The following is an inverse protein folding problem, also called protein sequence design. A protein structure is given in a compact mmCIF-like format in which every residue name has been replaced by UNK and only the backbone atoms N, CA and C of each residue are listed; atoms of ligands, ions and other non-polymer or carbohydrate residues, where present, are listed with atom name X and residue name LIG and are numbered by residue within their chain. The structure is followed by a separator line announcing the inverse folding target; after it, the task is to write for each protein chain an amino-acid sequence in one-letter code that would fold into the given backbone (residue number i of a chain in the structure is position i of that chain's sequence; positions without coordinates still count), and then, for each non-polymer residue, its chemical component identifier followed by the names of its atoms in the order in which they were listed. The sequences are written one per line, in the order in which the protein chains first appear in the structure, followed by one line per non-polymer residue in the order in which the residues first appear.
data_IF_324599187692
#
_entry.id   IF_324599187692
#
_cell.length_a   1.000
_cell.length_b   1.000
_cell.length_c   1.000
_cell.angle_alpha   90.00
_cell.angle_beta   90.00
_cell.angle_gamma   90.00
#
_symmetry.space_group_name_H-M   'P 1'
#
loop_
_entity.id
_entity.type
_entity.pdbx_description
1 polymer ?
#
# COMPACT_ATOMS: atom_id res chain seq x y z
N UNK A 1 -3.46 11.57 -5.19
CA UNK A 1 -3.58 10.07 -4.15
C UNK A 1 -5.09 10.02 -4.07
N UNK A 2 -5.35 9.06 -4.11
CA UNK A 2 -7.00 7.83 -3.89
C UNK A 2 -6.82 7.65 -3.17
N UNK A 3 -8.29 7.49 -1.99
CA UNK A 3 -8.44 6.25 -0.92
C UNK A 3 -7.77 4.98 -0.92
N UNK A 4 -7.30 4.77 -0.17
CA UNK A 4 -6.96 3.06 -0.10
C UNK A 4 -7.72 1.72 -0.38
N UNK A 5 -8.57 2.22 0.99
CA UNK A 5 -9.64 1.15 1.47
C UNK A 5 -10.58 1.61 0.99
N UNK A 6 -11.38 1.25 -0.20
CA UNK A 6 -12.86 1.22 -1.14
C UNK A 6 -13.58 0.75 -0.43
N UNK A 7 -13.84 -0.27 0.63
CA UNK A 7 -14.61 -1.00 1.66
C UNK A 7 -14.78 0.13 2.71
N UNK A 8 -14.73 1.03 3.18
CA UNK A 8 -14.82 1.94 4.16
C UNK A 8 -15.55 3.15 3.83
N UNK A 9 -16.72 2.95 3.52
CA UNK A 9 -17.68 4.46 3.44
C UNK A 9 -17.48 5.46 3.61
N UNK A 10 -17.40 6.65 2.71
CA UNK A 10 -16.80 8.01 3.23
C UNK A 10 -18.20 8.60 3.85
N UNK A 11 -17.37 9.33 5.02
CA UNK A 11 -18.58 9.96 5.78
C UNK A 11 -18.77 11.28 5.07
N UNK A 12 -19.74 11.75 5.25
CA UNK A 12 -20.13 13.02 4.91
C UNK A 12 -19.53 14.06 6.18
N UNK A 13 -19.21 15.27 5.37
CA UNK A 13 -18.69 16.06 6.40
C UNK A 13 -19.43 16.36 7.67
N UNK A 14 -20.75 16.55 7.49
CA UNK A 14 -21.46 16.89 8.86
C UNK A 14 -21.18 15.74 9.87
N UNK A 15 -21.34 14.07 9.13
CA UNK A 15 -20.94 13.00 9.89
C UNK A 15 -19.55 13.29 10.39
N UNK A 16 -18.44 13.41 9.60
CA UNK A 16 -16.95 13.43 10.14
C UNK A 16 -17.16 14.54 11.64
N UNK A 17 -17.45 15.78 11.56
CA UNK A 17 -17.65 16.69 12.21
C UNK A 17 -18.64 16.15 14.16
N UNK A 18 -19.55 15.34 13.43
CA UNK A 18 -20.29 14.68 14.71
C UNK A 18 -18.97 13.47 15.42
N UNK A 19 -18.70 12.92 14.75
CA UNK A 19 -17.93 11.78 15.16
C UNK A 19 -17.11 12.58 15.79
N UNK A 20 -16.35 13.38 15.54
CA UNK A 20 -15.20 14.24 15.80
C UNK A 20 -15.67 15.02 17.53
N UNK A 21 -16.75 14.91 17.63
CA UNK A 21 -17.50 15.94 18.70
C UNK A 21 -17.87 14.81 19.57
N UNK A 22 -18.43 12.94 18.83
CA UNK A 22 -18.33 12.51 19.81
C UNK A 22 -16.91 11.36 20.76
N UNK A 23 -16.04 11.68 19.67
CA UNK A 23 -14.79 11.05 20.22
C UNK A 23 -13.99 12.11 21.09
N UNK A 24 -14.03 12.82 20.72
CA UNK A 24 -13.96 13.75 21.94
C UNK A 24 -15.36 14.38 23.15
N UNK A 25 -16.27 13.57 23.49
CA UNK A 25 -16.67 13.44 24.73
C UNK A 25 -16.48 12.04 25.44
N UNK A 26 -15.88 12.53 26.28
CA UNK A 26 -15.43 11.10 27.24
C UNK A 26 -17.08 10.35 27.76
N UNK A 27 -16.78 9.19 27.57
CA UNK A 27 -17.39 8.56 28.42
C UNK A 27 -18.18 8.62 29.74
N UNK A 28 -19.55 8.47 30.02
CA UNK A 28 -19.59 9.12 31.13
C UNK A 28 -19.10 8.08 32.34
N UNK A 29 -18.23 8.45 33.02
CA UNK A 29 -17.60 8.02 34.40
C UNK A 29 -18.40 7.40 35.58
N UNK A 30 -18.87 6.59 35.87
CA UNK A 30 -19.65 6.28 37.20
C UNK A 30 -18.72 6.80 38.75
N UNK A 31 -17.53 6.48 38.63
CA UNK A 31 -17.05 6.86 39.52
C UNK A 31 -15.99 8.19 39.55
N UNK A 32 -16.67 9.35 38.20
CA UNK A 32 -16.24 10.61 38.85
C UNK A 32 -15.05 10.97 39.50
N UNK A 33 -15.79 11.07 41.07
CA UNK A 33 -15.55 11.47 42.48
C UNK A 33 -14.01 10.72 42.63
N UNK A 34 -13.49 10.20 42.38
CA UNK A 34 -12.72 9.60 42.77
C UNK A 34 -11.36 8.93 41.69
N UNK A 35 -11.64 9.51 39.89
CA UNK A 35 -10.86 9.55 39.30
C UNK A 35 -10.78 11.27 38.67
N UNK A 36 -8.77 11.00 38.40
CA UNK A 36 -8.51 12.82 37.85
C UNK A 36 -9.29 12.83 36.84
N UNK A 37 -10.24 14.26 36.69
CA UNK A 37 -11.09 14.59 35.64
C UNK A 37 -9.81 14.43 34.12
N UNK A 38 -10.10 13.94 33.22
CA UNK A 38 -9.28 13.93 32.21
C UNK A 38 -9.88 15.42 31.44
N UNK A 39 -8.42 15.98 30.95
CA UNK A 39 -8.70 17.68 30.66
C UNK A 39 -9.25 16.85 28.46
N UNK A 40 -10.35 17.45 28.16
CA UNK A 40 -10.89 16.87 27.08
C UNK A 40 -10.25 18.33 26.22
N UNK A 41 -9.24 17.63 25.39
CA UNK A 41 -9.14 18.24 24.16
C UNK A 41 -9.86 18.58 23.35
N UNK A 42 -10.59 19.72 23.50
CA UNK A 42 -11.88 20.58 21.95
C UNK A 42 -11.37 20.24 20.65
N UNK A 43 -11.64 19.67 19.50
CA UNK A 43 -11.47 18.98 17.77
C UNK A 43 -11.66 20.63 17.93
N UNK A 44 -10.23 20.92 16.83
CA UNK A 44 -10.49 21.86 16.29
C UNK A 44 -11.33 21.71 14.96
N UNK A 45 -12.95 22.35 15.27
CA UNK A 45 -13.25 22.28 13.67
C UNK A 45 -13.58 22.81 12.70
N UNK A 46 -12.35 23.79 12.47
CA UNK A 46 -12.56 24.88 11.66
C UNK A 46 -11.11 24.52 10.36
N UNK A 47 -10.59 23.37 10.57
CA UNK A 47 -10.24 22.31 9.55
C UNK A 47 -11.18 22.11 8.46
N UNK A 48 -10.91 22.50 7.33
CA UNK A 48 -11.27 21.82 5.83
C UNK A 48 -10.57 21.23 5.12
N UNK A 49 -10.38 19.77 5.14
CA UNK A 49 -11.30 18.47 6.09
C UNK A 49 -11.44 18.47 7.30
N UNK A 50 -12.62 18.22 8.04
CA UNK A 50 -12.46 18.07 9.46
C UNK A 50 -11.39 17.52 9.78
N UNK A 51 -11.05 15.61 8.81
CA UNK A 51 -10.09 15.09 9.59
C UNK A 51 -9.15 15.07 8.06
N UNK A 52 -8.32 14.53 8.28
CA UNK A 52 -6.99 14.67 7.13
C UNK A 52 -7.78 13.99 5.82
N UNK A 53 -7.79 14.22 4.63
CA UNK A 53 -8.29 13.44 3.33
C UNK A 53 -7.01 13.20 2.65
N UNK A 54 -7.09 11.52 2.22
CA UNK A 54 -6.09 11.18 1.00
C UNK A 54 -6.49 10.88 0.19
N UNK A 55 -7.34 11.65 -0.50
CA UNK A 55 -8.23 11.85 -2.31
C UNK A 55 -7.83 13.07 -2.07
N UNK A 56 -6.26 13.70 -2.52
CA UNK A 56 -5.86 14.51 -3.29
C UNK A 56 -6.69 15.31 -4.46
N UNK A 57 -6.87 14.76 -5.16
CA UNK A 57 -7.61 15.27 -6.66
C UNK A 57 -8.78 15.30 -6.07
N UNK A 58 -9.75 14.11 -5.78
CA UNK A 58 -11.41 14.51 -5.65
C UNK A 58 -11.46 16.15 -4.77
N UNK A 59 -10.89 16.15 -3.43
CA UNK A 59 -10.53 17.44 -3.04
C UNK A 59 -10.64 19.00 -3.57
N UNK A 60 -9.59 18.79 -4.01
CA UNK A 60 -9.45 19.62 -5.24
C UNK A 60 -10.32 20.10 -6.02
N UNK A 61 -10.48 18.94 -7.19
CA UNK A 61 -12.29 19.05 -7.60
C UNK A 61 -13.47 19.85 -7.36
N UNK A 62 -13.94 19.22 -5.66
CA UNK A 62 -14.74 19.77 -5.08
C UNK A 62 -14.78 21.01 -4.34
N UNK A 63 -13.20 21.61 -3.96
CA UNK A 63 -13.29 22.62 -3.09
C UNK A 63 -12.70 23.62 -3.64
N UNK A 64 -11.84 23.61 -5.02
CA UNK A 64 -11.33 24.47 -5.68
C UNK A 64 -12.81 25.69 -6.92
N UNK A 65 -13.10 26.20 -6.90
CA UNK A 65 -14.13 27.28 -7.37
C UNK A 65 -13.72 27.72 -8.43
N UNK A 66 -12.62 27.47 -8.82
CA UNK A 66 -11.75 28.64 -10.02
C UNK A 66 -11.67 27.48 -11.05
N UNK A 67 -11.24 26.07 -11.08
CA UNK A 67 -11.68 24.85 -11.77
C UNK A 67 -12.66 25.06 -13.14
N UNK A 68 -12.30 24.67 -14.11
CA UNK A 68 -13.46 25.23 -15.54
C UNK A 68 -14.03 23.72 -15.53
N UNK A 69 -15.28 23.04 -15.62
CA UNK A 69 -16.33 21.78 -15.58
C UNK A 69 -15.60 21.02 -16.45
N UNK A 70 -14.82 20.96 -17.26
CA UNK A 70 -13.89 20.31 -18.17
C UNK A 70 -12.22 19.74 -17.66
N UNK A 71 -11.69 21.04 -16.70
CA UNK A 71 -10.91 20.38 -15.55
C UNK A 71 -11.13 19.42 -14.35
N UNK A 72 -12.21 19.56 -13.91
CA UNK A 72 -13.31 18.50 -12.85
C UNK A 72 -13.40 17.43 -13.29
N UNK A 73 -14.00 17.42 -14.53
CA UNK A 73 -13.73 15.88 -15.71
C UNK A 73 -12.85 14.64 -15.91
N UNK A 74 -11.59 15.74 -15.83
CA UNK A 74 -10.14 15.22 -15.99
C UNK A 74 -9.81 14.86 -14.36
N UNK A 75 -10.08 15.50 -13.51
CA UNK A 75 -9.65 14.96 -12.20
C UNK A 75 -10.43 13.89 -11.61
N UNK A 76 -11.92 13.94 -12.57
CA UNK A 76 -12.74 12.53 -11.90
C UNK A 76 -12.26 10.94 -12.54
N UNK A 77 -12.43 11.29 -14.25
CA UNK A 77 -11.04 10.55 -15.10
C UNK A 77 -10.32 9.77 -14.48
N UNK A 78 -9.45 10.76 -14.04
CA UNK A 78 -8.00 9.88 -13.02
C UNK A 78 -8.37 9.24 -11.88
N UNK A 79 -9.12 9.59 -11.18
CA UNK A 79 -9.34 8.75 -10.33
C UNK A 79 -10.15 7.81 -10.54
N UNK A 80 -11.40 7.62 -11.07
CA UNK A 80 -12.40 6.42 -11.35
C UNK A 80 -10.73 5.34 -12.23
N UNK A 81 -10.08 5.75 -13.26
CA UNK A 81 -9.17 4.94 -13.34
C UNK A 81 -8.32 4.34 -12.12
N UNK A 82 -8.07 5.37 -11.37
CA UNK A 82 -6.84 4.90 -10.47
C UNK A 82 -7.52 4.10 -9.53
N UNK A 83 -8.85 4.34 -9.16
CA UNK A 83 -9.86 3.22 -8.25
C UNK A 83 -9.82 1.56 -9.05
N UNK A 84 -10.22 1.96 -10.51
CA UNK A 84 -9.76 0.54 -11.51
C UNK A 84 -8.38 -0.60 -11.18
N UNK A 85 -7.42 -0.09 -11.14
CA UNK A 85 -5.84 -0.03 -10.58
C UNK A 85 -5.80 -0.43 -9.43
N UNK A 86 -6.31 0.35 -8.65
CA UNK A 86 -5.97 -0.18 -7.15
C UNK A 86 -5.59 -1.37 -6.80
N UNK A 87 -6.89 -2.40 -7.09
CA UNK A 87 -7.10 -3.80 -6.52
C UNK A 87 -6.23 -4.77 -7.51
N UNK A 88 -5.86 -4.11 -8.84
CA UNK A 88 -4.66 -4.75 -9.51
C UNK A 88 -3.33 -5.11 -9.05
N UNK A 89 -3.30 -3.30 -8.35
CA UNK A 89 -2.09 -3.30 -7.54
C UNK A 89 -2.06 -4.26 -6.33
N UNK A 90 -2.84 -4.29 -5.27
CA UNK A 90 -3.12 -4.95 -4.02
C UNK A 90 -3.19 -6.62 -4.40
N UNK A 91 -3.17 -7.18 -5.56
CA UNK A 91 -3.28 -8.13 -5.62
C UNK A 91 -2.12 -9.06 -6.96
N UNK A 92 -1.61 -8.30 -7.15
CA UNK A 92 -0.91 -8.63 -8.22
C UNK A 92 -0.15 -9.36 -8.36
N UNK A 93 0.80 -10.38 -7.19
CA UNK A 93 1.69 -10.89 -7.09
C UNK A 93 0.97 -12.54 -7.09
N UNK A 94 -0.17 -12.11 -6.66
CA UNK A 94 -1.21 -13.57 -6.12
C UNK A 94 -1.63 -13.93 -7.42
N UNK A 95 -2.17 -12.82 -8.36
CA UNK A 95 -2.77 -12.81 -9.90
C UNK A 95 -1.74 -13.10 -10.88
N UNK A 96 -0.37 -13.10 -10.95
CA UNK A 96 0.52 -12.91 -11.79
C UNK A 96 0.68 -14.59 -11.60
N UNK A 97 0.74 -15.10 -10.21
CA UNK A 97 0.82 -16.37 -10.16
C UNK A 97 0.00 -17.00 -10.21
N UNK A 98 -1.36 -16.78 -10.48
CA UNK A 98 -2.19 -17.83 -10.30
C UNK A 98 -2.49 -18.25 -11.74
N UNK A 99 -2.58 -16.90 -12.68
CA UNK A 99 -2.36 -17.07 -14.41
C UNK A 99 -1.25 -18.28 -14.47
N UNK A 100 0.04 -17.83 -14.06
CA UNK A 100 1.33 -18.75 -14.63
C UNK A 100 0.52 -20.22 -14.34
N UNK A 101 0.18 -20.05 -12.64
CA UNK A 101 -0.32 -21.92 -12.50
C UNK A 101 -1.20 -22.69 -13.63
N UNK A 102 -2.25 -21.49 -13.71
CA UNK A 102 -3.33 -22.12 -14.51
C UNK A 102 -2.52 -21.94 -16.11
N UNK A 103 -2.24 -21.51 -16.54
CA UNK A 103 -1.43 -21.49 -17.73
C UNK A 103 -1.06 -22.67 -17.98
N UNK A 104 -0.33 -22.83 -16.80
CA UNK A 104 0.74 -24.30 -17.32
C UNK A 104 -0.18 -25.33 -17.09
N UNK A 105 -1.08 -25.59 -16.43
CA UNK A 105 -2.02 -26.68 -16.36
C UNK A 105 -2.44 -26.98 -17.83
N UNK A 106 -3.27 -26.00 -18.30
CA UNK A 106 -4.38 -25.76 -19.16
C UNK A 106 -3.22 -26.39 -20.23
N UNK A 107 -2.07 -26.18 -20.75
CA UNK A 107 -1.37 -26.29 -21.65
C UNK A 107 -0.66 -27.64 -21.70
N UNK A 108 -0.46 -28.55 -20.47
CA UNK A 108 -0.08 -29.40 -20.30
C UNK A 108 -1.04 -30.65 -20.85
N UNK A 109 -2.44 -29.83 -20.20
CA UNK A 109 -3.56 -30.54 -20.13
C UNK A 109 -3.92 -30.73 -22.13
N UNK A 110 -3.36 -30.32 -22.52
CA UNK A 110 -3.85 -30.06 -23.99
C UNK A 110 -3.04 -31.10 -24.79
N UNK A 111 -2.17 -31.53 -24.34
CA UNK A 111 -1.55 -32.95 -24.84
C UNK A 111 -0.78 -32.80 -26.38
N UNK A 112 -0.27 -31.17 -25.91
CA UNK A 112 0.35 -30.87 -27.33
C UNK A 112 1.54 -31.57 -27.93
N UNK A 113 1.80 -31.50 -29.10
CA UNK A 113 3.17 -31.59 -29.96
C UNK A 113 4.57 -31.82 -29.39
N UNK A 114 5.30 -32.51 -28.60
CA UNK A 114 6.18 -32.37 -28.07
C UNK A 114 7.45 -31.28 -28.48
N UNK A 115 7.46 -30.52 -29.70
CA UNK A 115 7.62 -29.45 -30.21
C UNK A 115 7.65 -28.09 -30.12
N UNK A 116 6.16 -28.21 -29.57
CA UNK A 116 5.04 -26.88 -28.59
C UNK A 116 5.51 -26.99 -27.27
N UNK A 117 5.38 -28.00 -27.26
CA UNK A 117 5.43 -28.49 -25.23
C UNK A 117 6.88 -27.33 -25.00
N UNK A 118 8.10 -27.87 -25.62
CA UNK A 118 9.50 -27.06 -25.68
C UNK A 118 9.08 -25.94 -25.67
N UNK A 119 8.66 -25.54 -26.95
CA UNK A 119 8.72 -24.24 -26.84
C UNK A 119 7.71 -23.44 -25.71
N UNK A 120 6.76 -23.64 -25.75
CA UNK A 120 6.23 -23.52 -24.23
C UNK A 120 7.15 -23.39 -22.83
N UNK A 121 7.26 -24.79 -22.87
CA UNK A 121 7.94 -24.93 -21.36
C UNK A 121 9.36 -23.59 -21.53
N UNK A 122 10.24 -23.32 -22.61
CA UNK A 122 11.06 -22.16 -22.84
C UNK A 122 10.17 -20.87 -22.48
N UNK A 123 9.17 -20.34 -23.14
CA UNK A 123 8.47 -19.30 -22.77
C UNK A 123 7.63 -19.15 -21.65
N UNK A 124 7.55 -20.10 -20.37
CA UNK A 124 7.07 -19.72 -19.62
C UNK A 124 8.10 -19.80 -18.41
N UNK A 125 9.34 -20.39 -18.38
CA UNK A 125 10.33 -20.12 -17.60
C UNK A 125 10.85 -18.54 -17.89
N UNK A 126 11.14 -18.01 -19.30
CA UNK A 126 11.45 -16.74 -19.51
C UNK A 126 10.76 -15.78 -18.66
N UNK A 127 9.43 -15.82 -18.27
CA UNK A 127 8.46 -15.41 -17.95
C UNK A 127 8.46 -15.28 -16.31
N UNK A 128 8.86 -16.53 -15.66
CA UNK A 128 8.55 -16.68 -14.19
C UNK A 128 10.37 -17.06 -13.63
N UNK A 129 11.01 -16.67 -14.59
CA UNK A 129 12.54 -16.54 -13.80
C UNK A 129 12.48 -15.67 -12.97
N UNK A 130 13.52 -16.00 -12.09
CA UNK A 130 14.13 -14.50 -10.87
C UNK A 130 14.74 -13.54 -11.79
N UNK A 131 14.78 -12.46 -11.40
CA UNK A 131 15.04 -10.91 -11.74
C UNK A 131 16.47 -10.98 -10.62
N UNK A 132 17.46 -10.92 -10.83
CA UNK A 132 18.60 -10.44 -10.34
C UNK A 132 18.28 -9.06 -9.68
N UNK A 133 18.33 -9.44 -7.81
CA UNK A 133 18.46 -7.89 -7.57
C UNK A 133 16.72 -7.60 -7.32
N UNK A 134 15.87 -8.07 -8.07
CA UNK A 134 14.50 -7.73 -7.74
C UNK A 134 13.14 -9.15 -7.53
N UNK A 135 12.08 -8.55 -7.00
CA UNK A 135 11.20 -9.52 -6.96
C UNK A 135 10.78 -9.91 -8.39
N UNK A 136 10.69 -11.13 -8.91
CA UNK A 136 9.60 -11.30 -10.07
C UNK A 136 8.28 -11.73 -9.37
N UNK A 137 7.06 -10.95 -9.60
CA UNK A 137 5.55 -11.50 -9.25
C UNK A 137 5.29 -12.77 -9.83
N UNK A 138 5.71 -12.98 -10.67
CA UNK A 138 5.20 -14.46 -11.39
C UNK A 138 5.74 -15.56 -10.87
N UNK A 139 7.15 -15.49 -10.17
CA UNK A 139 7.53 -16.50 -9.39
C UNK A 139 7.40 -16.91 -8.39
N UNK A 140 7.18 -15.56 -7.25
CA UNK A 140 7.14 -15.56 -6.03
C UNK A 140 5.65 -15.99 -6.18
N UNK A 141 4.75 -15.50 -6.87
CA UNK A 141 3.32 -16.53 -6.97
C UNK A 141 3.25 -17.36 -7.47
N UNK A 142 3.73 -18.21 -8.24
CA UNK A 142 3.70 -19.44 -9.09
C UNK A 142 3.79 -20.35 -8.15
N UNK A 143 5.03 -20.21 -7.27
CA UNK A 143 6.23 -21.05 -6.22
C UNK A 143 5.06 -21.05 -4.77
N UNK A 144 4.21 -19.73 -4.76
CA UNK A 144 3.61 -19.93 -3.52
C UNK A 144 2.08 -20.43 -3.61
N UNK A 145 1.48 -20.62 -4.65
CA UNK A 145 0.80 -21.22 -5.25
C UNK A 145 0.79 -22.51 -5.33
N UNK A 146 1.86 -23.58 -5.84
CA UNK A 146 2.15 -24.32 -6.23
C UNK A 146 2.47 -25.33 -4.77
N UNK A 147 3.23 -24.63 -3.72
CA UNK A 147 3.17 -24.99 -2.26
C UNK A 147 2.06 -25.50 -1.18
N UNK A 148 0.85 -24.13 -1.45
CA UNK A 148 -0.23 -24.28 -1.37
C UNK A 148 -1.26 -25.56 -1.31
N UNK A 149 -0.81 -25.78 -2.77
CA UNK A 149 -1.69 -26.93 -3.19
C UNK A 149 -1.02 -28.10 -2.97
N UNK A 150 -0.25 -28.19 -2.50
CA UNK A 150 1.14 -29.22 -2.41
C UNK A 150 1.20 -29.55 -0.83
N UNK A 151 0.74 -28.76 0.54
CA UNK A 151 0.51 -28.39 1.53
C UNK A 151 -1.08 -28.89 2.01
N UNK A 152 -2.08 -29.06 0.81
CA UNK A 152 -3.41 -29.58 0.74
C UNK A 152 -3.80 -30.86 0.74
N UNK A 153 -2.87 -31.21 -0.32
CA UNK A 153 -2.86 -32.47 -0.87
C UNK A 153 -2.28 -33.90 -0.06
N UNK A 154 -0.84 -33.21 0.62
CA UNK A 154 0.55 -33.86 1.14
C UNK A 154 0.86 -32.98 1.64
N UNK A 155 0.41 -32.51 2.99
CA UNK A 155 0.97 -32.12 4.33
C UNK A 155 1.87 -32.92 5.05
N UNK A 156 2.78 -32.67 5.29
CA UNK A 156 3.66 -32.93 6.53
C UNK A 156 3.32 -33.48 7.80
N UNK A 157 3.56 -33.75 8.70
CA UNK A 157 2.77 -34.32 10.23
C UNK A 157 3.05 -32.56 10.80
N UNK A 158 4.05 -31.72 10.99
CA UNK A 158 4.23 -30.24 11.70
C UNK A 158 2.70 -29.47 10.60
N UNK A 159 2.82 -29.60 9.75
CA UNK A 159 1.82 -28.55 8.51
C UNK A 159 0.32 -29.24 8.81
N UNK A 160 0.18 -30.19 9.07
CA UNK A 160 -1.13 -30.44 9.09
C UNK A 160 -1.59 -30.02 10.51
N UNK A 161 -1.08 -29.44 11.70
CA UNK A 161 -1.56 -28.97 12.99
C UNK A 161 -1.66 -27.60 12.30
N UNK A 162 -1.34 -27.13 11.77
CA UNK A 162 -1.51 -25.38 11.25
C UNK A 162 -2.73 -25.29 10.01
N UNK A 163 -2.76 -26.42 9.41
CA UNK A 163 -3.58 -25.99 8.07
C UNK A 163 -4.73 -26.66 8.79
N UNK A 164 -6.22 -25.72 8.63
CA UNK A 164 -7.25 -25.96 8.49
C UNK A 164 -7.96 -28.01 8.02
N UNK A 165 -8.35 -28.27 9.08
CA UNK A 165 -8.71 -29.67 9.38
C UNK A 165 -9.63 -29.57 7.96
N UNK A 166 -9.29 -31.04 7.14
CA UNK A 166 -10.07 -31.81 5.53
C UNK A 166 -10.30 -30.75 4.38
N UNK A 167 -9.08 -30.07 4.40
CA UNK A 167 -9.62 -29.09 2.87
C UNK A 167 -8.64 -29.75 2.22
N UNK A 168 -8.87 -30.20 0.86
CA UNK A 168 -7.58 -30.30 -0.23
C UNK A 168 -6.96 -28.80 -0.59
N UNK A 169 -5.84 -29.51 -1.62
CA UNK A 169 -5.10 -28.37 -2.23
C UNK A 169 -5.72 -27.54 -3.10
N UNK A 170 -6.88 -28.09 -3.77
CA UNK A 170 -7.57 -26.95 -4.44
C UNK A 170 -8.62 -26.16 -3.49
N UNK A 171 -9.15 -26.69 -2.20
CA UNK A 171 -10.04 -25.76 -1.66
C UNK A 171 -9.18 -24.79 -1.05
N UNK A 172 -7.98 -25.02 -0.99
CA UNK A 172 -7.12 -23.99 -0.48
C UNK A 172 -6.64 -22.90 -1.07
N UNK A 173 -6.34 -23.60 -2.72
CA UNK A 173 -6.09 -22.86 -3.77
C UNK A 173 -7.81 -21.41 -3.94
N UNK A 174 -8.90 -22.13 -3.77
CA UNK A 174 -9.91 -20.74 -4.44
C UNK A 174 -10.21 -20.35 -3.34
N UNK A 175 -10.26 -20.85 -2.03
CA UNK A 175 -10.39 -19.89 -0.92
C UNK A 175 -9.48 -18.98 -1.03
N UNK A 176 -8.14 -19.22 -0.76
CA UNK A 176 -7.18 -18.07 -0.85
C UNK A 176 -7.29 -16.87 -1.56
N UNK A 177 -7.75 -17.76 -2.68
CA UNK A 177 -7.52 -16.38 -4.25
C UNK A 177 -8.80 -15.44 -3.74
N UNK A 178 -10.33 -16.09 -3.01
CA UNK A 178 -11.31 -15.14 -3.06
C UNK A 178 -11.04 -13.99 -1.78
N UNK A 179 -10.49 -14.48 -0.52
CA UNK A 179 -10.02 -13.93 0.59
C UNK A 179 -9.07 -12.83 0.38
N UNK A 180 -7.91 -13.38 -0.09
CA UNK A 180 -6.74 -12.33 0.33
C UNK A 180 -6.09 -11.68 -1.07
N UNK A 181 -5.17 -10.43 -0.55
CA UNK A 181 -4.77 -9.71 -1.22
C UNK A 181 -3.43 -10.19 -1.00
N UNK A 182 -2.30 -9.12 -1.61
CA UNK A 182 -1.04 -9.67 -1.56
C UNK A 182 -0.39 -9.78 -0.10
N UNK A 183 -0.81 -8.55 0.59
CA UNK A 183 -0.55 -8.55 2.02
C UNK A 183 -0.62 -9.93 2.71
N UNK A 184 -1.88 -10.38 2.62
CA UNK A 184 -2.44 -11.25 3.47
C UNK A 184 -1.56 -12.34 2.68
N UNK A 185 -2.20 -13.07 1.42
CA UNK A 185 -1.45 -14.11 0.83
C UNK A 185 0.20 -14.75 1.20
N UNK A 186 0.89 -13.85 1.13
CA UNK A 186 2.28 -13.36 1.48
C UNK A 186 1.96 -14.14 2.97
N UNK A 187 1.63 -12.99 3.74
CA UNK A 187 1.55 -13.11 5.48
C UNK A 187 1.36 -14.57 5.75
N UNK A 188 0.34 -15.26 4.89
CA UNK A 188 -0.56 -16.39 5.16
C UNK A 188 0.63 -17.56 4.76
N UNK A 189 1.31 -17.46 3.42
CA UNK A 189 1.51 -18.34 2.95
C UNK A 189 3.09 -18.64 2.90
N UNK A 190 3.63 -17.77 2.88
CA UNK A 190 5.19 -17.43 3.25
C UNK A 190 5.42 -18.32 4.90
N UNK A 191 6.59 -19.28 4.57
CA UNK A 191 7.26 -19.76 5.68
C UNK A 191 8.66 -19.92 5.54
N UNK A 192 9.68 -20.09 6.48
CA UNK A 192 10.99 -20.40 6.31
C UNK A 192 11.67 -20.86 5.15
N UNK A 193 11.23 -22.56 5.24
CA UNK A 193 11.55 -23.37 3.95
C UNK A 193 11.28 -23.00 2.73
N UNK A 194 10.00 -22.28 2.28
CA UNK A 194 9.51 -21.62 1.01
C UNK A 194 10.21 -20.61 0.93
N UNK A 195 10.84 -19.53 1.55
CA UNK A 195 11.61 -18.44 1.29
C UNK A 195 12.54 -18.85 1.38
N UNK A 196 13.64 -19.64 2.06
CA UNK A 196 14.80 -20.37 1.64
C UNK A 196 15.00 -20.81 0.17
N UNK A 197 13.89 -21.42 -0.30
CA UNK A 197 13.89 -22.18 -1.50
C UNK A 197 14.04 -21.15 -2.72
N UNK A 198 13.89 -20.34 -2.12
CA UNK A 198 13.34 -18.99 -3.53
C UNK A 198 14.69 -18.17 -2.86
N UNK A 199 15.91 -18.27 -2.19
CA UNK A 199 16.57 -17.55 -1.67
C UNK A 199 16.60 -15.98 -1.61
N UNK A 200 15.25 -15.85 -1.05
CA UNK A 200 14.79 -14.25 -0.04
C UNK A 200 15.76 -13.47 0.85
N UNK A 201 16.24 -12.60 0.21
CA UNK A 201 16.86 -11.73 1.38
C UNK A 201 16.34 -10.68 1.42
N UNK A 202 16.91 -9.83 2.70
CA UNK A 202 16.90 -8.69 2.54
C UNK A 202 18.48 -7.73 2.32
N UNK A 203 18.18 -6.20 1.60
CA UNK A 203 20.07 -5.97 1.18
C UNK A 203 19.18 -4.41 1.77
N UNK A 204 21.15 -3.50 2.10
CA UNK A 204 20.59 -1.95 1.97
C UNK A 204 22.04 -1.51 1.75
N UNK A 205 21.38 0.10 1.04
CA UNK A 205 22.76 0.51 1.02
C UNK A 205 23.92 0.80 2.19
N UNK A 206 25.60 0.40 2.10
CA UNK A 206 25.76 0.80 3.53
C UNK A 206 27.14 1.56 2.63
N UNK A 207 27.17 2.83 2.28
CA UNK A 207 28.26 3.82 1.53
C UNK A 207 27.66 3.05 0.07
N UNK A 208 28.80 3.31 -0.72
CA UNK A 208 28.73 2.91 -2.15
C UNK A 208 28.12 1.50 -2.44
N UNK A 209 28.31 0.48 -1.68
CA UNK A 209 28.01 -0.89 -1.49
C UNK A 209 26.53 -1.15 -1.23
N UNK A 210 25.81 -2.24 -1.65
CA UNK A 210 24.42 -2.95 -1.65
C UNK A 210 25.39 -4.33 -0.35
N UNK A 211 24.79 -4.45 1.02
CA UNK A 211 25.04 -5.33 1.35
C UNK A 211 23.92 -6.23 2.26
N UNK A 212 24.03 -7.42 2.06
CA UNK A 212 22.42 -8.45 2.42
C UNK A 212 22.96 -8.23 3.96
N UNK A 213 21.68 -7.66 4.45
CA UNK A 213 21.21 -7.49 5.68
C UNK A 213 20.67 -8.88 7.11
N UNK A 214 19.87 -9.33 5.91
CA UNK A 214 19.43 -10.55 6.14
C UNK A 214 18.91 -11.36 5.59
N UNK A 215 18.58 -12.90 5.70
CA UNK A 215 18.64 -13.72 5.05
C UNK A 215 17.53 -15.00 5.62
N UNK A 216 16.80 -15.52 4.77
CA UNK A 216 15.66 -16.62 5.29
C UNK A 216 16.23 -17.59 6.00
N UNK A 217 17.26 -17.24 6.65
CA UNK A 217 17.75 -18.61 7.56
C UNK A 217 16.33 -18.44 8.85
N UNK A 218 16.14 -19.21 10.17
CA UNK A 218 15.78 -19.48 11.50
C UNK A 218 15.43 -18.69 11.76
N UNK A 219 16.21 -17.41 11.98
CA UNK A 219 16.21 -16.37 12.54
C UNK A 219 15.75 -15.00 12.08
N UNK A 220 16.07 -15.00 10.70
CA UNK A 220 15.92 -13.48 9.78
C UNK A 220 14.91 -14.12 8.99
N UNK A 221 14.25 -14.83 8.71
CA UNK A 221 12.86 -15.39 7.23
C UNK A 221 11.88 -14.45 8.16
N UNK A 222 11.40 -14.31 9.17
CA UNK A 222 10.68 -13.74 9.49
C UNK A 222 10.72 -11.57 9.49
N UNK A 223 11.85 -11.63 9.35
CA UNK A 223 12.22 -9.83 9.14
C UNK A 223 12.27 -9.79 7.61
N UNK A 224 12.59 -10.77 6.82
CA UNK A 224 12.38 -10.80 5.21
C UNK A 224 11.30 -10.74 4.94
N UNK A 225 10.06 -11.63 5.69
CA UNK A 225 8.83 -11.63 5.66
C UNK A 225 8.07 -10.30 5.52
N UNK A 226 8.23 -9.99 6.76
CA UNK A 226 7.70 -8.37 7.29
C UNK A 226 8.19 -7.40 6.63
N UNK A 227 9.50 -6.92 5.96
CA UNK A 227 10.17 -6.35 4.82
C UNK A 227 9.26 -6.56 3.42
N UNK A 228 8.84 -7.58 3.10
CA UNK A 228 8.49 -8.11 1.64
C UNK A 228 7.08 -7.07 1.94
N UNK A 229 6.34 -7.90 2.96
CA UNK A 229 4.89 -7.58 3.43
C UNK A 229 4.49 -6.24 2.89
N UNK A 230 5.77 -5.17 3.73
CA UNK A 230 5.88 -3.80 3.39
C UNK A 230 5.57 -3.31 2.25
N UNK A 231 6.41 -3.94 1.32
CA UNK A 231 6.48 -3.49 0.18
C UNK A 231 5.45 -3.46 -0.81
N UNK A 232 4.59 -4.51 -0.68
CA UNK A 232 3.70 -5.06 -1.84
C UNK A 232 2.44 -4.31 -1.91
N UNK A 233 1.51 -4.32 -2.89
CA UNK A 233 0.35 -4.07 -3.33
C UNK A 233 0.46 -2.60 -3.16
N UNK A 234 -0.41 -1.42 -2.65
CA UNK A 234 -0.07 0.06 -2.04
C UNK A 234 0.94 0.39 -1.16
N UNK A 235 1.73 -0.29 -0.61
CA UNK A 235 2.38 -0.26 0.86
C UNK A 235 3.62 0.33 0.17
N UNK A 236 4.34 0.31 -1.35
CA UNK A 236 5.06 1.18 -1.75
C UNK A 236 4.72 2.50 -2.09
N UNK A 237 3.85 2.76 -2.33
CA UNK A 237 3.25 4.27 -2.67
C UNK A 237 3.11 4.94 -1.18
N UNK A 238 3.87 6.05 -1.02
CA UNK A 238 3.46 6.81 0.07
C UNK A 238 2.34 7.39 0.45
N UNK A 239 2.16 8.11 1.58
CA UNK A 239 0.35 8.03 2.00
C UNK A 239 0.49 9.82 2.38
N UNK A 240 0.29 10.29 1.61
CA UNK A 240 -0.05 11.59 1.35
C UNK A 240 -1.77 12.28 1.92
N UNK A 241 -1.55 13.20 2.71
CA UNK A 241 -2.86 13.73 3.42
C UNK A 241 -3.26 14.86 3.27
N UNK A 242 -4.34 15.64 2.97
CA UNK A 242 -4.61 17.22 3.34
C UNK A 242 -5.08 16.99 4.78
N UNK A 243 -4.41 17.77 5.30
CA UNK A 243 -4.61 18.14 6.90
C UNK A 243 -5.58 19.76 7.08
N UNK A 244 -5.34 20.20 6.37
CA UNK A 244 -5.77 21.73 6.24
C UNK A 244 -6.09 22.50 4.69
N UNK A 245 -7.31 22.80 4.25
CA UNK A 245 -6.77 23.32 2.69
C UNK A 245 -7.34 25.10 2.90
N UNK A 246 -7.54 25.82 4.46
CA UNK A 246 -7.29 27.34 4.24
C UNK A 246 -6.31 27.48 5.25
N UNK A 247 -4.80 26.21 5.33
CA UNK A 247 -4.02 26.74 6.23
C UNK A 247 -3.51 28.28 6.43
N UNK A 248 -3.52 28.86 7.82
CA UNK A 248 -2.97 30.20 8.08
C UNK A 248 -4.03 31.51 7.34
N UNK A 249 -5.84 30.92 7.24
CA UNK A 249 -6.50 31.73 6.50
C UNK A 249 -6.50 32.26 5.19
N UNK A 250 -5.17 32.01 4.48
CA UNK A 250 -5.23 32.30 3.18
C UNK A 250 -5.24 31.50 1.82
N UNK A 251 -5.97 30.55 1.79
CA UNK A 251 -6.24 29.19 1.33
C UNK A 251 -5.28 28.67 1.39
N UNK A 252 -4.15 28.26 1.85
CA UNK A 252 -3.01 27.45 1.51
C UNK A 252 -3.04 26.07 2.05
N UNK A 253 -2.81 25.12 1.41
CA UNK A 253 -3.20 23.83 1.20
C UNK A 253 -1.88 23.44 1.92
N UNK A 254 -2.19 22.91 3.62
CA UNK A 254 -1.18 22.05 4.08
C UNK A 254 -2.09 20.80 4.00
N UNK A 255 -0.42 19.80 3.15
CA UNK A 255 -0.46 18.21 3.12
C UNK A 255 0.44 17.57 4.14
N UNK A 256 -0.07 16.50 4.89
CA UNK A 256 1.03 15.50 5.74
C UNK A 256 1.13 14.45 5.14
N UNK A 257 2.81 14.28 5.21
CA UNK A 257 2.84 13.15 4.70
C UNK A 257 2.89 11.98 5.90
N UNK A 258 2.09 10.97 5.94
CA UNK A 258 2.43 9.77 6.84
C UNK A 258 3.42 9.35 6.88
N UNK A 259 4.86 9.41 7.54
CA UNK A 259 5.95 8.79 7.10
C UNK A 259 6.09 7.38 7.81
N UNK A 260 6.61 6.50 6.65
CA UNK A 260 6.38 4.92 7.15
C UNK A 260 7.71 4.50 7.58
N UNK A 261 8.65 5.56 7.59
CA UNK A 261 10.25 5.18 7.84
C UNK A 261 11.27 5.55 6.38
N UNK A 262 10.26 5.93 5.33
CA UNK A 262 11.17 5.99 4.05
C UNK A 262 10.61 7.26 3.65
N UNK A 263 11.67 8.03 3.72
CA UNK A 263 11.98 9.84 2.70
C UNK A 263 11.45 10.05 1.75
N UNK A 264 11.01 10.78 0.88
CA UNK A 264 10.13 11.33 -0.30
C UNK A 264 11.69 11.47 -1.24
N UNK A 265 11.74 11.30 -2.43
CA UNK A 265 12.43 11.73 -2.97
C UNK A 265 12.13 13.05 -3.27
N UNK A 266 13.08 14.26 -2.82
CA UNK A 266 12.91 16.12 -3.03
C UNK A 266 12.54 16.12 -4.56
N UNK A 267 13.05 15.72 -5.54
CA UNK A 267 12.88 15.78 -6.65
C UNK A 267 11.64 15.87 -7.85
N UNK A 268 11.09 14.19 -6.89
CA UNK A 268 9.99 13.84 -7.26
C UNK A 268 8.45 14.67 -6.16
N UNK A 269 9.23 15.04 -5.35
CA UNK A 269 7.97 15.95 -4.30
C UNK A 269 7.90 17.71 -5.04
N UNK A 270 9.06 18.47 -5.13
CA UNK A 270 8.85 19.42 -5.93
C UNK A 270 8.24 19.39 -7.26
N UNK A 271 8.22 18.42 -7.88
CA UNK A 271 7.26 18.34 -8.95
C UNK A 271 5.97 17.92 -8.67
N UNK A 272 5.32 17.01 -7.82
CA UNK A 272 4.05 16.97 -7.28
C UNK A 272 3.89 17.69 -7.08
N UNK A 273 4.27 18.85 -5.92
CA UNK A 273 4.12 19.89 -5.43
C UNK A 273 3.60 21.10 -6.20
N UNK A 274 4.43 21.04 -7.43
CA UNK A 274 4.18 22.23 -8.41
C UNK A 274 3.23 21.86 -9.61
N UNK A 275 2.72 20.67 -9.34
CA UNK A 275 0.92 19.96 -9.99
C UNK A 275 0.17 20.55 -9.17
N UNK A 276 0.22 19.93 -7.50
CA UNK A 276 -0.78 20.55 -6.90
C UNK A 276 -1.15 22.35 -7.02
N UNK A 277 -0.02 22.76 -6.61
CA UNK A 277 -0.14 24.40 -7.01
C UNK A 277 -0.34 25.03 -7.99
N UNK A 278 -0.47 24.25 -9.17
CA UNK A 278 -1.17 24.53 -10.30
C UNK A 278 -2.50 24.37 -10.37
N UNK A 279 -3.23 22.80 -9.81
CA UNK A 279 -4.56 22.62 -9.88
C UNK A 279 -5.20 23.47 -8.46
N UNK A 280 -4.76 23.78 -7.41
CA UNK A 280 -5.41 24.58 -6.47
C UNK A 280 -5.55 26.50 -6.53
N UNK A 281 -4.05 26.54 -7.26
CA UNK A 281 -4.07 28.22 -7.68
C UNK A 281 -3.37 28.74 -6.35
N UNK A 282 -3.14 28.31 -5.60
CA UNK A 282 -2.55 29.07 -4.14
C UNK A 282 -1.45 27.99 -3.69
N UNK A 283 -0.42 29.09 -2.61
CA UNK A 283 0.60 27.72 -1.82
C UNK A 283 0.25 26.45 -1.46
N UNK A 284 1.15 25.84 -0.99
CA UNK A 284 0.98 24.05 -0.95
C UNK A 284 2.61 23.98 -0.18
N UNK A 285 2.10 23.27 1.11
CA UNK A 285 2.98 22.94 2.25
C UNK A 285 2.71 21.54 2.44
N UNK A 286 3.81 20.59 2.21
CA UNK A 286 3.77 19.48 3.15
C UNK A 286 4.59 19.06 3.92
N UNK A 287 4.16 18.72 5.28
CA UNK A 287 5.18 18.16 6.80
C UNK A 287 5.51 16.74 5.94
N UNK A 288 6.50 16.76 5.66
CA UNK A 288 7.19 14.96 5.95
C UNK A 288 8.63 14.82 6.67
N UNK A 289 9.08 13.80 6.86
CA UNK A 289 10.46 13.71 7.75
C UNK A 289 11.71 13.56 5.87
N UNK A 290 12.73 14.01 7.00
CA UNK A 290 13.81 13.94 5.62
C UNK A 290 14.93 14.07 7.00
N UNK A 291 15.27 12.76 6.45
CA UNK A 291 16.61 12.52 7.27
C UNK A 291 16.54 12.56 9.07
N UNK A 292 15.38 11.90 9.26
CA UNK A 292 14.95 12.02 10.89
C UNK A 292 14.55 13.66 11.42
N UNK A 293 14.51 14.18 10.24
CA UNK A 293 14.06 15.96 10.50
C UNK A 293 13.00 15.91 9.98
N UNK A 294 11.62 16.75 10.73
CA UNK A 294 10.80 17.15 10.43
C UNK A 294 11.23 18.34 9.80
N UNK A 295 10.21 18.08 8.25
CA UNK A 295 10.52 19.45 6.98
C UNK A 295 9.42 19.44 6.86
N UNK A 296 8.95 21.15 6.48
CA UNK A 296 8.43 21.11 5.23
C UNK A 296 8.43 22.16 4.13
N UNK A 297 8.36 21.28 3.21
CA UNK A 297 8.05 21.45 1.39
C UNK A 297 7.40 22.16 1.24
N UNK A 298 7.71 23.34 0.77
CA UNK A 298 6.64 24.67 0.37
C UNK A 298 6.99 24.72 -1.00
N UNK A 299 6.04 24.79 -1.77
CA UNK A 299 5.64 25.35 -3.62
C UNK A 299 4.70 26.82 -3.79
N UNK A 300 5.17 27.46 -4.06
CA UNK A 300 4.11 28.91 -4.04
C UNK A 300 5.09 29.74 -5.30
N UNK A 301 4.17 31.07 -5.40
CA UNK A 301 4.48 31.60 -6.85
C UNK A 301 6.29 32.00 -6.32
N UNK A 302 7.05 31.84 -5.72
CA UNK A 302 8.74 32.12 -5.52
C UNK A 302 9.11 31.01 -5.65
N UNK A 303 8.91 29.90 -5.98
CA UNK A 303 9.38 28.43 -6.79
C UNK A 303 9.20 27.72 -5.64
N UNK A 304 9.88 26.34 -5.18
CA UNK A 304 10.11 25.76 -3.91
C UNK A 304 10.90 26.09 -2.80
N UNK A 305 10.65 25.54 -1.85
CA UNK A 305 11.41 25.08 -0.78
C UNK A 305 11.43 24.47 0.56
N UNK A 306 12.63 24.11 0.78
CA UNK A 306 12.32 23.25 2.02
C UNK A 306 12.99 23.69 3.18
N UNK A 307 12.36 23.69 4.44
CA UNK A 307 12.74 24.10 5.46
C UNK A 307 12.90 22.90 6.61
N UNK A 308 13.51 22.60 7.37
CA UNK A 308 13.23 21.51 8.52
C UNK A 308 12.56 22.76 9.38
N UNK A 309 11.91 22.06 10.41
CA UNK A 309 11.13 22.83 11.54
C UNK A 309 11.96 22.70 12.64
N UNK A 310 12.42 23.84 13.40
CA UNK A 310 13.38 24.37 14.85
C UNK A 310 12.78 23.03 15.55
#
# INVERSE_FOLDING_TARGET
QCRRNLAVKKLSETEERQRLIAAATPPTDPFQRIHRRQETIEPDLRRVPPSPEEDVLLFIRDHNPFLQEWEKDLLTIVHEEAGYFIPQIETKIMNEGWASLFHKRILDALELPQELQIEFIVRHNQVVRPIPGGLNPYQLGIRTWEDIERRGDRPTPDERETLPPAKTGRDLLFETREVDRDASFLRRWLHERLMRDLDLFRYEPKGEDLVVSEVSDTDGWRTVKETLVKTVGMGSIPVIRIEDADHNHNRTILLSHAHDGRDLQLEYAEKTLAYIHRLWGRDVVLETMVNGKRTFLAYGDRGFSAKAAK
#
